data_IF_495529086944
#
_entry.id   IF_495529086944
#
_cell.length_a   1.000
_cell.length_b   1.000
_cell.length_c   1.000
_cell.angle_alpha   90.00
_cell.angle_beta   90.00
_cell.angle_gamma   90.00
#
_symmetry.space_group_name_H-M   'P 1'
#
loop_
_entity.id
_entity.type
_entity.pdbx_description
1 polymer ?
#
# COMPACT_ATOMS: atom_id res chain seq x y z
N UNK A 1 -50.56 35.10 69.91
CA UNK A 1 -52.20 34.12 68.90
C UNK A 1 -52.16 34.40 67.28
N UNK A 2 -52.67 33.30 66.53
CA UNK A 2 -52.78 32.83 65.70
C UNK A 2 -51.66 32.78 64.69
N UNK A 3 -51.51 31.14 64.60
CA UNK A 3 -51.53 30.70 63.54
C UNK A 3 -50.60 30.14 62.14
N UNK A 4 -49.99 29.17 62.19
CA UNK A 4 -49.30 28.30 61.11
C UNK A 4 -50.92 28.09 59.99
N UNK A 5 -50.34 28.05 58.64
CA UNK A 5 -49.88 26.68 58.10
C UNK A 5 -48.91 26.58 57.01
N UNK A 6 -48.27 25.75 56.86
CA UNK A 6 -48.07 24.74 55.78
C UNK A 6 -47.45 25.76 54.73
N UNK A 7 -45.91 24.97 54.60
CA UNK A 7 -45.21 25.73 53.22
C UNK A 7 -45.24 24.14 52.21
N UNK A 8 -45.87 24.09 51.23
CA UNK A 8 -46.17 23.35 50.32
C UNK A 8 -45.10 22.71 50.25
N UNK A 9 -44.33 21.77 49.61
CA UNK A 9 -42.66 21.43 48.58
C UNK A 9 -42.86 22.09 47.42
N UNK A 10 -41.80 22.78 46.88
CA UNK A 10 -41.59 23.06 45.72
C UNK A 10 -41.74 22.08 44.64
N UNK A 11 -42.17 22.97 43.18
CA UNK A 11 -42.68 21.80 41.82
C UNK A 11 -41.30 20.86 41.11
N UNK A 12 -40.99 19.86 41.41
CA UNK A 12 -39.90 18.98 40.48
C UNK A 12 -40.58 20.18 38.79
N UNK A 13 -39.51 19.86 38.50
CA UNK A 13 -39.60 20.04 36.79
C UNK A 13 -39.87 18.41 35.88
N UNK A 14 -40.73 18.81 35.37
CA UNK A 14 -41.84 17.28 34.87
C UNK A 14 -40.44 17.18 33.64
N UNK A 15 -40.79 16.11 33.70
CA UNK A 15 -39.86 15.01 32.54
C UNK A 15 -40.54 15.60 30.72
N UNK A 16 -39.96 15.91 30.52
CA UNK A 16 -39.99 16.25 28.95
C UNK A 16 -40.88 15.02 28.10
N UNK A 17 -42.12 15.27 28.24
CA UNK A 17 -42.96 14.68 27.50
C UNK A 17 -43.04 15.35 25.93
N UNK A 18 -43.28 13.50 25.31
CA UNK A 18 -43.26 14.11 23.74
C UNK A 18 -44.30 15.04 23.22
N UNK A 19 -43.64 15.86 22.33
CA UNK A 19 -44.49 17.14 21.74
C UNK A 19 -45.30 16.58 20.86
N UNK A 20 -46.89 17.18 21.32
CA UNK A 20 -47.95 16.70 20.34
C UNK A 20 -47.70 16.77 19.03
N UNK A 21 -48.21 15.80 18.68
CA UNK A 21 -47.90 15.92 16.97
C UNK A 21 -49.04 16.75 16.30
N UNK A 22 -48.37 17.78 16.02
CA UNK A 22 -49.48 18.81 14.96
C UNK A 22 -50.12 17.92 13.95
N UNK A 23 -51.74 17.95 13.87
CA UNK A 23 -52.33 17.14 12.38
C UNK A 23 -51.67 17.82 11.30
N UNK A 24 -50.98 17.12 10.48
CA UNK A 24 -50.66 17.70 8.85
C UNK A 24 -51.68 17.24 8.06
N UNK A 25 -52.64 16.85 8.44
CA UNK A 25 -53.98 16.33 7.15
C UNK A 25 -54.31 17.73 6.64
N UNK A 26 -55.03 18.66 7.00
CA UNK A 26 -55.45 19.30 6.53
C UNK A 26 -54.62 20.62 5.47
N UNK A 27 -53.14 19.97 5.33
CA UNK A 27 -52.41 21.24 4.56
C UNK A 27 -51.62 19.83 3.82
N UNK A 28 -51.89 18.52 3.33
CA UNK A 28 -51.99 17.27 3.13
C UNK A 28 -51.40 17.83 1.15
N UNK A 29 -52.43 18.72 0.80
CA UNK A 29 -52.45 19.09 -0.69
C UNK A 29 -51.62 20.12 -1.31
N UNK A 30 -51.26 20.61 -0.14
CA UNK A 30 -50.40 21.97 -0.20
C UNK A 30 -48.63 21.63 0.18
N UNK A 31 -48.69 20.95 1.03
CA UNK A 31 -47.33 19.98 1.12
C UNK A 31 -47.06 19.18 -0.12
N UNK A 32 -47.97 18.39 -1.16
CA UNK A 32 -47.73 17.42 -1.69
C UNK A 32 -47.25 18.29 -3.24
N UNK A 33 -48.29 19.25 -3.02
CA UNK A 33 -47.92 20.76 -4.34
C UNK A 33 -46.67 21.37 -3.83
N UNK A 34 -46.54 21.78 -3.04
CA UNK A 34 -45.11 22.00 -2.68
C UNK A 34 -43.87 21.50 -2.77
N UNK A 35 -44.23 20.04 -2.70
CA UNK A 35 -43.16 18.78 -2.64
C UNK A 35 -42.67 18.47 -4.21
N UNK A 36 -44.25 18.18 -4.85
CA UNK A 36 -43.72 17.66 -5.97
C UNK A 36 -44.24 18.40 -7.04
N UNK A 37 -44.66 19.45 -7.15
CA UNK A 37 -45.39 20.16 -8.15
C UNK A 37 -43.95 21.60 -8.29
N UNK A 38 -44.14 21.80 -6.78
CA UNK A 38 -42.59 22.94 -6.85
C UNK A 38 -41.43 22.98 -6.91
N UNK A 39 -41.25 21.74 -6.58
CA UNK A 39 -39.61 20.75 -6.47
C UNK A 39 -38.88 21.80 -5.19
N UNK A 40 -39.88 22.13 -3.68
CA UNK A 40 -39.72 22.89 -2.84
C UNK A 40 -38.47 21.62 -2.32
N UNK A 41 -37.29 22.17 -1.34
CA UNK A 41 -36.29 21.42 -0.39
C UNK A 41 -37.45 21.64 0.73
N UNK A 42 -37.46 20.27 1.71
CA UNK A 42 -38.64 19.85 2.70
C UNK A 42 -38.15 20.90 3.96
N UNK A 43 -36.92 21.56 3.55
CA UNK A 43 -36.44 22.44 4.99
C UNK A 43 -37.13 23.62 5.15
N UNK A 44 -37.45 24.21 3.40
CA UNK A 44 -38.11 25.31 2.85
C UNK A 44 -39.50 25.10 3.17
N UNK A 45 -40.00 23.81 2.79
CA UNK A 45 -41.88 23.63 3.30
C UNK A 45 -41.59 23.63 4.73
N UNK A 46 -41.56 23.27 5.47
CA UNK A 46 -40.94 23.42 6.62
C UNK A 46 -41.37 24.83 7.32
N UNK A 47 -40.32 25.60 7.05
CA UNK A 47 -40.09 26.98 7.53
C UNK A 47 -41.31 27.67 6.92
N UNK A 48 -41.76 27.58 5.53
CA UNK A 48 -42.82 28.31 4.95
C UNK A 48 -44.14 28.13 5.29
N UNK A 49 -44.55 26.43 5.97
CA UNK A 49 -45.60 26.18 6.83
C UNK A 49 -45.67 26.88 8.19
N UNK A 50 -44.35 26.83 8.87
CA UNK A 50 -44.60 27.10 10.03
C UNK A 50 -44.49 28.76 9.92
N UNK A 51 -44.11 29.53 9.08
CA UNK A 51 -43.89 30.87 8.55
C UNK A 51 -45.51 31.66 8.37
N UNK A 52 -46.22 30.73 7.48
CA UNK A 52 -47.40 30.93 6.83
C UNK A 52 -48.42 30.72 8.11
N UNK A 53 -48.42 29.54 8.47
CA UNK A 53 -49.58 29.00 9.27
C UNK A 53 -49.30 28.74 10.89
N UNK A 54 -48.28 29.08 11.38
CA UNK A 54 -47.70 29.54 12.58
C UNK A 54 -47.18 27.77 13.46
N UNK A 55 -47.37 27.15 12.35
CA UNK A 55 -47.16 25.34 12.99
C UNK A 55 -45.67 25.52 13.37
N UNK A 56 -45.17 24.32 14.80
CA UNK A 56 -44.49 24.45 15.07
C UNK A 56 -43.94 23.42 14.11
N UNK A 57 -43.24 22.78 12.97
CA UNK A 57 -42.94 21.67 12.54
C UNK A 57 -41.84 21.59 12.26
N UNK A 58 -40.57 20.75 12.43
CA UNK A 58 -39.49 20.30 11.90
C UNK A 58 -39.75 19.62 10.67
N UNK A 59 -38.16 19.77 9.70
CA UNK A 59 -38.20 18.51 8.64
C UNK A 59 -38.24 17.55 8.85
N UNK A 60 -37.80 16.62 9.64
CA UNK A 60 -38.24 15.34 10.64
C UNK A 60 -40.07 15.32 10.05
N UNK A 61 -40.44 15.80 10.81
CA UNK A 61 -42.12 15.60 10.69
C UNK A 61 -42.14 15.34 8.89
N UNK A 62 -42.24 16.47 8.50
CA UNK A 62 -42.67 16.49 7.16
C UNK A 62 -42.18 15.50 6.52
N UNK A 63 -41.13 14.84 6.40
CA UNK A 63 -40.06 13.58 6.04
C UNK A 63 -41.26 12.83 6.27
N UNK A 64 -41.63 12.70 7.72
CA UNK A 64 -42.33 11.80 7.96
C UNK A 64 -43.62 11.09 7.43
N UNK A 65 -44.05 12.28 7.22
CA UNK A 65 -45.87 12.57 6.41
C UNK A 65 -45.64 11.99 5.03
N UNK A 66 -45.05 12.56 4.15
CA UNK A 66 -44.46 12.58 3.05
C UNK A 66 -44.18 10.83 2.77
N UNK A 67 -44.06 10.08 3.77
CA UNK A 67 -43.42 8.78 3.87
C UNK A 67 -44.88 8.39 3.90
N UNK A 68 -45.64 8.92 5.31
CA UNK A 68 -47.11 7.87 5.72
C UNK A 68 -48.24 8.09 4.24
N UNK A 69 -48.23 9.01 3.61
CA UNK A 69 -48.96 9.72 2.60
C UNK A 69 -48.11 8.67 1.38
N UNK A 70 -47.21 7.77 1.60
CA UNK A 70 -47.16 7.02 0.28
C UNK A 70 -46.64 7.91 -1.39
N UNK A 71 -46.21 9.34 -0.61
CA UNK A 71 -45.79 9.52 -1.51
C UNK A 71 -44.29 9.67 -2.21
N UNK A 72 -44.21 9.47 -3.47
CA UNK A 72 -42.90 9.07 -3.45
C UNK A 72 -41.99 9.89 -4.27
N UNK A 73 -40.79 9.87 -2.78
CA UNK A 73 -39.94 10.80 -2.81
C UNK A 73 -39.48 10.91 -4.33
N UNK A 74 -39.29 11.93 -4.88
CA UNK A 74 -38.42 11.89 -6.50
C UNK A 74 -37.59 11.37 -5.95
N UNK A 75 -36.66 10.09 -5.55
CA UNK A 75 -35.17 10.17 -5.75
C UNK A 75 -34.43 11.06 -6.54
N UNK A 76 -33.91 12.00 -5.97
CA UNK A 76 -33.25 12.53 -6.66
C UNK A 76 -31.52 11.01 -6.53
N UNK A 77 -32.38 10.04 -7.57
CA UNK A 77 -31.37 9.54 -8.04
C UNK A 77 -30.94 10.96 -9.11
N UNK A 78 -29.91 11.14 -8.33
CA UNK A 78 -28.92 11.48 -9.47
C UNK A 78 -28.80 10.77 -10.41
N UNK A 79 -29.82 10.57 -11.68
CA UNK A 79 -29.41 9.84 -12.67
C UNK A 79 -28.08 10.39 -13.07
N UNK A 80 -26.97 9.71 -12.81
CA UNK A 80 -25.92 10.35 -13.34
C UNK A 80 -26.04 9.91 -14.39
N UNK A 81 -26.29 11.14 -15.32
CA UNK A 81 -26.35 10.91 -16.82
C UNK A 81 -25.10 10.24 -17.29
N UNK A 82 -25.37 8.91 -18.18
CA UNK A 82 -24.39 8.46 -18.82
C UNK A 82 -23.17 9.44 -18.28
N UNK A 83 -22.96 10.41 -19.72
CA UNK A 83 -22.24 12.08 -19.37
C UNK A 83 -21.83 12.46 -18.17
N UNK A 84 -22.27 12.55 -16.82
CA UNK A 84 -21.51 12.74 -15.35
C UNK A 84 -20.60 11.46 -15.28
N UNK A 85 -21.10 10.01 -15.72
CA UNK A 85 -20.37 8.67 -14.89
C UNK A 85 -19.30 8.55 -15.58
N UNK A 86 -19.29 8.90 -17.31
CA UNK A 86 -18.56 8.93 -18.08
C UNK A 86 -17.32 10.14 -18.25
N UNK A 87 -17.65 11.27 -17.66
CA UNK A 87 -17.00 12.32 -16.93
C UNK A 87 -15.91 11.96 -15.70
N UNK A 88 -16.83 10.99 -14.86
CA UNK A 88 -15.95 10.81 -13.64
C UNK A 88 -14.99 9.83 -13.83
N UNK A 89 -15.29 9.03 -15.09
CA UNK A 89 -14.75 7.90 -15.05
C UNK A 89 -13.45 8.49 -15.99
N UNK A 90 -13.46 9.64 -16.67
CA UNK A 90 -12.66 10.09 -17.20
C UNK A 90 -11.57 11.34 -17.24
N UNK A 91 -11.59 11.73 -15.80
CA UNK A 91 -10.89 12.29 -14.63
C UNK A 91 -10.72 11.62 -13.88
N UNK A 92 -10.94 10.62 -13.62
CA UNK A 92 -10.78 9.28 -12.92
C UNK A 92 -9.33 8.40 -13.36
N UNK A 93 -9.30 8.49 -15.19
CA UNK A 93 -8.66 8.29 -15.35
C UNK A 93 -7.10 8.79 -15.82
N UNK A 94 -7.60 10.46 -15.99
CA UNK A 94 -6.30 11.15 -16.05
C UNK A 94 -5.61 11.20 -14.49
N UNK A 95 -5.67 10.37 -13.47
CA UNK A 95 -4.86 10.06 -12.43
C UNK A 95 -5.32 11.21 -10.81
N UNK A 96 -6.57 12.17 -11.05
CA UNK A 96 -6.91 13.24 -10.76
C UNK A 96 -7.55 12.07 -9.28
N UNK A 97 -7.40 13.22 -8.09
CA UNK A 97 -8.15 13.03 -6.71
C UNK A 97 -9.42 13.21 -6.70
N UNK A 98 -10.48 12.82 -5.94
CA UNK A 98 -11.44 13.01 -5.55
C UNK A 98 -11.70 14.78 -5.19
N UNK A 99 -10.69 15.44 -4.78
CA UNK A 99 -10.84 16.54 -4.78
C UNK A 99 -10.66 17.58 -6.07
N UNK A 100 -9.84 17.16 -6.71
CA UNK A 100 -9.13 17.41 -8.02
C UNK A 100 -10.53 16.64 -9.09
N UNK A 101 -10.92 15.91 -9.05
CA UNK A 101 -12.18 15.72 -9.89
C UNK A 101 -13.39 16.34 -9.65
N UNK A 102 -13.91 16.58 -8.59
CA UNK A 102 -14.62 17.55 -8.08
C UNK A 102 -14.72 19.31 -8.73
N UNK A 103 -13.71 19.55 -8.45
CA UNK A 103 -12.90 21.06 -9.19
C UNK A 103 -13.57 20.88 -10.42
N UNK A 104 -12.52 19.68 -11.36
CA UNK A 104 -13.03 19.36 -12.90
C UNK A 104 -14.34 19.40 -12.81
N UNK A 105 -15.04 18.99 -12.70
CA UNK A 105 -16.57 18.64 -12.78
C UNK A 105 -17.84 20.13 -12.54
N UNK A 106 -16.50 20.53 -11.65
CA UNK A 106 -17.40 22.14 -11.47
C UNK A 106 -17.34 22.95 -12.71
N UNK A 107 -15.56 22.96 -12.89
CA UNK A 107 -15.85 23.83 -14.43
C UNK A 107 -16.64 23.55 -15.32
N UNK A 108 -16.90 22.38 -15.94
CA UNK A 108 -17.75 21.50 -16.59
C UNK A 108 -19.32 21.74 -15.98
N UNK A 109 -19.89 22.62 -15.27
CA UNK A 109 -20.76 22.52 -14.69
C UNK A 109 -21.42 21.66 -14.10
N UNK A 110 -21.00 20.95 -13.44
CA UNK A 110 -21.43 19.99 -12.66
C UNK A 110 -21.05 20.36 -11.02
N UNK A 111 -22.17 20.52 -10.09
CA UNK A 111 -22.11 20.58 -9.03
C UNK A 111 -22.05 19.89 -7.88
N UNK A 112 -20.66 18.92 -7.46
CA UNK A 112 -20.67 17.79 -6.70
C UNK A 112 -20.25 17.97 -5.54
N UNK A 113 -20.68 17.79 -4.57
CA UNK A 113 -19.59 17.78 -3.22
C UNK A 113 -18.44 16.20 -3.48
N UNK A 114 -17.48 16.74 -3.14
CA UNK A 114 -16.50 15.53 -2.62
C UNK A 114 -17.13 14.44 -2.36
N UNK A 115 -17.90 14.41 -0.78
CA UNK A 115 -18.21 13.40 0.12
C UNK A 115 -19.24 12.68 -0.95
N UNK A 116 -19.91 13.41 -2.56
CA UNK A 116 -20.60 12.51 -2.88
C UNK A 116 -19.95 11.58 -4.17
N UNK A 117 -19.03 12.65 -4.57
CA UNK A 117 -18.37 12.10 -5.49
C UNK A 117 -17.70 10.79 -5.41
N UNK A 118 -16.94 10.85 -4.08
CA UNK A 118 -16.77 9.43 -3.68
C UNK A 118 -17.58 8.11 -3.24
N UNK A 119 -18.87 8.53 -3.17
CA UNK A 119 -20.12 7.79 -2.87
C UNK A 119 -20.53 7.30 -4.50
N UNK A 120 -20.51 8.15 -5.28
CA UNK A 120 -20.71 7.71 -6.34
C UNK A 120 -19.71 6.90 -7.57
N UNK A 121 -18.50 7.64 -7.19
CA UNK A 121 -16.78 6.72 -7.76
C UNK A 121 -17.21 4.97 -7.58
N UNK A 122 -17.88 5.01 -6.12
CA UNK A 122 -17.71 3.63 -5.38
C UNK A 122 -18.74 2.91 -5.80
N UNK A 123 -20.25 3.34 -6.28
CA UNK A 123 -21.07 2.42 -6.54
C UNK A 123 -20.53 2.45 -7.87
N UNK A 124 -20.04 3.30 -8.78
CA UNK A 124 -19.40 2.88 -10.37
C UNK A 124 -18.09 1.56 -10.27
N UNK A 125 -17.78 1.29 -8.90
CA UNK A 125 -16.67 0.30 -9.32
C UNK A 125 -15.57 1.06 -8.68
N UNK A 126 -15.21 2.29 -9.02
CA UNK A 126 -14.08 2.58 -8.77
C UNK A 126 -13.75 2.95 -7.83
N UNK A 127 -12.45 2.16 -6.66
CA UNK A 127 -11.84 1.96 -5.45
C UNK A 127 -10.96 3.19 -5.36
N UNK A 128 -10.48 3.72 -4.49
CA UNK A 128 -9.40 4.67 -3.71
C UNK A 128 -8.41 4.25 -4.28
N UNK A 129 -7.59 5.13 -5.28
CA UNK A 129 -6.43 4.53 -5.58
C UNK A 129 -5.26 5.51 -4.33
N UNK A 130 -3.97 5.00 -4.04
CA UNK A 130 -3.47 5.62 -3.28
C UNK A 130 -3.13 7.32 -3.40
N UNK A 131 -3.19 8.01 -2.26
CA UNK A 131 -3.04 9.31 -2.57
C UNK A 131 -1.31 10.23 -3.27
N UNK A 132 -0.48 8.58 -3.96
CA UNK A 132 0.53 8.92 -4.09
C UNK A 132 0.36 8.44 -5.89
N UNK A 133 0.54 9.15 -7.02
CA UNK A 133 0.42 8.62 -8.24
C UNK A 133 0.72 7.08 -8.92
N UNK A 134 2.29 6.86 -7.92
CA UNK A 134 3.45 5.78 -8.09
C UNK A 134 3.02 4.13 -7.51
N UNK A 135 1.93 4.45 -6.80
CA UNK A 135 1.04 3.07 -6.48
C UNK A 135 0.41 2.21 -6.97
N UNK A 136 0.41 2.91 -8.15
CA UNK A 136 -0.75 2.08 -9.20
C UNK A 136 -0.95 0.56 -9.49
N UNK A 137 0.01 0.05 -9.89
CA UNK A 137 0.52 -1.47 -10.40
C UNK A 137 0.40 -2.45 -9.49
N UNK A 138 -0.47 -2.10 -8.57
CA UNK A 138 -0.21 -3.05 -7.29
C UNK A 138 -2.37 -3.43 -7.28
N UNK A 139 -2.61 -3.65 -8.50
CA UNK A 139 -4.44 -4.28 -7.91
C UNK A 139 -4.80 -4.75 -9.30
N UNK A 140 -4.89 -6.02 -9.85
CA UNK A 140 -6.13 -6.57 -10.42
C UNK A 140 -5.79 -6.48 -12.32
N UNK A 141 -5.80 -8.02 -12.17
CA UNK A 141 -5.34 -8.94 -13.49
C UNK A 141 -6.86 -9.24 -13.35
N UNK A 142 -8.12 -8.84 -14.21
CA UNK A 142 -8.64 -10.09 -15.03
C UNK A 142 -9.74 -9.32 -16.38
N UNK A 143 -9.32 -10.02 -17.36
CA UNK A 143 -10.14 -10.45 -18.54
C UNK A 143 -11.21 -9.20 -19.40
N UNK A 144 -11.08 -9.78 -20.95
CA UNK A 144 -11.43 -9.78 -21.76
C UNK A 144 -11.13 -8.17 -22.73
N UNK A 145 -10.39 -8.38 -23.89
CA UNK A 145 -10.95 -7.81 -25.33
C UNK A 145 -11.82 -7.49 -25.49
N UNK A 146 -11.96 -7.19 -26.89
CA UNK A 146 -11.54 -6.28 -28.01
C UNK A 146 -11.72 -5.18 -28.49
N UNK A 147 -10.01 -5.50 -30.00
CA UNK A 147 -10.43 -4.14 -30.89
C UNK A 147 -10.64 -2.96 -30.97
N UNK A 148 -9.87 -1.72 -31.90
CA UNK A 148 -10.07 -0.81 -32.17
C UNK A 148 -8.90 -0.19 -33.28
N UNK A 149 -8.69 -0.80 -34.49
CA UNK A 149 -8.03 0.25 -35.86
C UNK A 149 -8.28 1.57 -35.63
N UNK A 150 -6.89 2.26 -35.68
CA UNK A 150 -6.66 3.69 -36.49
C UNK A 150 -5.87 3.73 -36.95
N UNK A 151 -5.46 3.80 -38.11
CA UNK A 151 -4.31 4.33 -39.21
C UNK A 151 -4.27 5.84 -38.91
N UNK A 152 -3.21 6.50 -39.80
CA UNK A 152 -3.00 7.21 -39.87
C UNK A 152 -1.83 8.13 -39.21
N UNK A 153 -0.70 8.30 -39.96
CA UNK A 153 -0.03 9.43 -41.07
C UNK A 153 1.54 9.27 -40.92
N UNK A 154 2.13 8.68 -41.70
CA UNK A 154 3.36 8.90 -42.42
C UNK A 154 3.93 10.30 -42.72
N UNK A 155 5.33 10.52 -41.89
CA UNK A 155 5.87 11.87 -41.86
C UNK A 155 7.76 11.68 -42.48
N UNK A 156 7.83 11.38 -43.58
CA UNK A 156 9.05 11.31 -44.07
C UNK A 156 9.71 12.04 -43.22
N UNK A 157 10.94 12.24 -42.18
CA UNK A 157 12.04 13.12 -41.92
C UNK A 157 12.86 12.32 -42.05
N UNK A 158 14.30 13.33 -43.34
CA UNK A 158 15.75 13.00 -43.43
C UNK A 158 16.36 12.42 -42.33
N UNK A 159 17.56 11.88 -42.70
CA UNK A 159 18.57 11.40 -41.63
C UNK A 159 18.98 12.51 -40.82
N UNK A 160 19.31 12.57 -39.31
CA UNK A 160 19.85 13.31 -38.58
C UNK A 160 21.11 12.75 -38.75
N UNK A 161 22.22 13.58 -38.19
CA UNK A 161 23.86 13.14 -37.92
C UNK A 161 24.12 12.44 -36.42
N UNK A 162 24.70 11.48 -36.31
CA UNK A 162 25.10 10.54 -35.55
C UNK A 162 25.03 11.21 -33.82
N UNK A 163 24.00 10.78 -32.90
CA UNK A 163 24.13 11.52 -31.69
C UNK A 163 25.90 11.87 -30.78
N UNK A 164 25.66 13.17 -30.73
CA UNK A 164 26.73 13.70 -29.84
C UNK A 164 26.92 12.59 -28.20
N UNK A 165 28.36 12.08 -28.08
CA UNK A 165 28.20 11.67 -26.48
C UNK A 165 27.15 12.58 -25.19
N UNK A 166 26.49 11.81 -25.21
CA UNK A 166 25.58 12.68 -23.84
C UNK A 166 26.44 13.04 -22.63
N UNK A 167 26.65 14.18 -22.13
CA UNK A 167 27.22 14.34 -20.73
C UNK A 167 26.95 14.04 -19.48
N UNK A 168 27.72 13.24 -19.25
CA UNK A 168 27.34 11.96 -17.99
C UNK A 168 26.57 13.11 -16.91
N UNK A 169 25.70 12.69 -16.18
CA UNK A 169 24.74 13.39 -15.60
C UNK A 169 25.92 13.14 -14.43
N UNK A 170 25.76 14.39 -13.91
CA UNK A 170 25.79 15.08 -12.27
C UNK A 170 25.14 14.13 -11.44
N UNK A 171 26.17 12.93 -10.74
CA UNK A 171 25.30 11.82 -9.65
C UNK A 171 25.23 13.36 -8.39
N UNK A 172 24.03 12.98 -8.03
CA UNK A 172 23.06 13.65 -7.67
C UNK A 172 23.96 13.26 -5.81
N UNK A 173 24.29 14.66 -4.93
CA UNK A 173 24.68 14.49 -3.64
C UNK A 173 23.40 14.41 -2.81
N UNK A 174 24.09 12.86 -2.17
CA UNK A 174 23.21 12.26 -1.12
C UNK A 174 23.65 12.97 -0.12
N UNK A 175 22.48 12.53 1.00
CA UNK A 175 23.04 13.93 2.26
C UNK A 175 23.89 12.42 2.96
N UNK A 176 25.01 12.51 3.12
CA UNK A 176 25.69 11.78 4.02
C UNK A 176 25.18 11.37 5.61
N UNK A 177 24.84 12.47 6.14
CA UNK A 177 24.25 12.06 7.32
C UNK A 177 23.03 11.31 7.66
N UNK A 178 22.48 10.86 6.58
CA UNK A 178 21.06 10.53 6.59
C UNK A 178 21.26 8.58 6.93
N UNK A 179 22.50 7.88 5.58
CA UNK A 179 22.82 6.77 6.94
C UNK A 179 23.24 6.44 8.19
N UNK A 180 23.64 7.06 9.19
CA UNK A 180 24.17 6.82 9.88
C UNK A 180 22.69 7.04 10.88
N UNK A 181 22.22 8.12 10.60
CA UNK A 181 20.78 7.99 11.55
C UNK A 181 19.34 7.17 11.17
N UNK A 182 19.19 6.67 9.74
CA UNK A 182 18.86 5.40 9.76
C UNK A 182 19.14 4.38 10.52
N UNK A 183 20.62 3.69 10.89
CA UNK A 183 20.76 2.74 11.32
C UNK A 183 20.62 2.79 12.37
N UNK A 184 21.37 3.89 13.30
CA UNK A 184 20.47 3.99 14.55
C UNK A 184 18.99 4.04 15.13
N UNK A 185 18.66 4.43 13.93
CA UNK A 185 16.92 4.12 14.02
C UNK A 185 16.61 2.40 13.96
N UNK A 186 17.08 2.11 12.73
CA UNK A 186 17.19 0.37 12.85
C UNK A 186 17.73 -0.47 13.65
N UNK A 187 18.87 -0.49 14.23
CA UNK A 187 19.42 -0.50 15.54
C UNK A 187 18.46 -0.66 16.66
N UNK A 188 17.70 0.24 17.16
CA UNK A 188 16.29 0.48 18.03
C UNK A 188 15.51 -0.15 17.43
N UNK A 189 14.71 -0.40 16.39
CA UNK A 189 13.24 -0.97 16.16
C UNK A 189 14.06 -2.13 16.15
N UNK A 190 15.14 -2.78 15.65
CA UNK A 190 15.35 -4.55 15.79
C UNK A 190 15.71 -4.82 16.93
N UNK A 191 16.00 -4.07 18.23
CA UNK A 191 16.30 -4.50 19.37
C UNK A 191 15.34 -5.08 20.38
N UNK A 192 13.98 -5.32 19.58
CA UNK A 192 13.48 -6.23 19.96
C UNK A 192 12.86 -7.19 19.49
N UNK A 193 13.82 -8.13 18.43
CA UNK A 193 13.69 -9.16 17.65
C UNK A 193 14.49 -10.22 18.51
N UNK A 194 14.19 -11.41 18.10
CA UNK A 194 15.26 -12.67 18.05
C UNK A 194 16.54 -12.16 17.56
N UNK A 195 17.52 -13.64 17.52
CA UNK A 195 18.89 -13.56 16.91
C UNK A 195 18.93 -13.66 15.33
N UNK A 196 17.55 -14.24 14.98
CA UNK A 196 17.04 -14.86 13.52
C UNK A 196 17.14 -13.76 12.81
N UNK A 197 16.81 -12.35 13.09
CA UNK A 197 16.26 -11.05 12.44
C UNK A 197 16.68 -9.75 13.47
N UNK A 198 18.14 -9.93 14.20
CA UNK A 198 18.71 -8.65 15.06
C UNK A 198 19.66 -7.55 14.14
N UNK A 199 19.62 -6.87 15.26
CA UNK A 199 20.66 -6.02 14.07
C UNK A 199 21.66 -6.31 13.23
N UNK A 200 22.38 -7.75 13.79
CA UNK A 200 23.58 -8.35 12.88
C UNK A 200 23.00 -8.79 12.04
N UNK A 201 22.01 -9.60 11.79
CA UNK A 201 21.10 -9.68 9.86
C UNK A 201 21.22 -8.28 9.22
N UNK A 202 20.57 -7.83 9.89
CA UNK A 202 20.70 -6.30 8.92
C UNK A 202 22.43 -5.97 8.27
N UNK A 203 23.00 -6.00 9.45
CA UNK A 203 24.69 -5.47 9.27
C UNK A 203 25.22 -6.47 8.45
N UNK A 204 25.21 -8.15 8.23
CA UNK A 204 25.52 -8.93 7.21
C UNK A 204 24.72 -8.20 6.22
N UNK A 205 23.53 -8.24 5.54
CA UNK A 205 23.00 -8.19 4.47
C UNK A 205 23.43 -6.88 3.81
N UNK A 206 23.49 -5.84 4.87
CA UNK A 206 24.43 -4.74 3.84
C UNK A 206 25.92 -5.01 3.61
N UNK A 207 26.33 -5.64 4.21
CA UNK A 207 27.80 -5.58 4.16
C UNK A 207 28.00 -6.84 2.48
N UNK A 208 26.86 -7.34 2.47
CA UNK A 208 26.49 -8.77 1.30
C UNK A 208 26.16 -8.17 -0.05
N UNK A 209 25.72 -6.35 0.28
CA UNK A 209 25.24 -6.23 -0.75
C UNK A 209 25.83 -4.99 -1.31
N UNK A 210 26.87 -4.54 -0.20
CA UNK A 210 27.97 -3.62 -0.64
C UNK A 210 29.09 -4.80 -1.71
N UNK A 211 28.91 -5.73 -1.12
CA UNK A 211 30.06 -7.22 -1.52
C UNK A 211 29.60 -6.91 -2.98
N UNK A 212 28.51 -7.11 -3.25
CA UNK A 212 27.72 -7.25 -5.02
C UNK A 212 27.97 -6.18 -4.91
N UNK A 213 27.64 -5.02 -5.44
CA UNK A 213 27.77 -4.02 -5.71
C UNK A 213 29.57 -3.58 -6.17
N UNK A 214 29.99 -3.79 -5.58
CA UNK A 214 31.61 -3.81 -6.07
C UNK A 214 31.76 -4.73 -6.97
N UNK A 215 31.76 -5.86 -6.79
CA UNK A 215 32.17 -6.27 -7.65
C UNK A 215 31.70 -6.12 -9.08
N UNK A 216 30.02 -6.03 -9.19
CA UNK A 216 29.18 -5.49 -10.35
C UNK A 216 29.99 -4.27 -11.28
N UNK A 217 30.53 -3.61 -10.08
CA UNK A 217 31.07 -1.86 -10.47
C UNK A 217 32.41 -2.42 -11.07
N UNK A 218 32.86 -3.12 -10.89
CA UNK A 218 34.52 -3.72 -11.32
C UNK A 218 34.71 -4.45 -12.19
N UNK A 219 33.65 -5.27 -12.53
CA UNK A 219 33.51 -5.67 -13.57
C UNK A 219 32.73 -5.26 -15.20
N UNK A 220 31.88 -3.67 -15.14
CA UNK A 220 31.80 -3.07 -15.88
C UNK A 220 33.11 -1.72 -15.88
N UNK A 221 33.61 -1.42 -14.95
CA UNK A 221 35.17 -0.69 -15.13
C UNK A 221 35.99 -1.85 -16.13
N UNK A 222 35.93 -2.72 -16.05
CA UNK A 222 36.85 -3.48 -17.08
C UNK A 222 36.72 -3.66 -18.44
N UNK A 223 35.03 -4.04 -18.55
CA UNK A 223 34.55 -4.03 -20.01
C UNK A 223 34.35 -2.70 -20.74
N UNK A 224 34.97 -1.62 -20.64
CA UNK A 224 34.83 -0.24 -21.17
C UNK A 224 35.00 -0.81 -22.53
N UNK A 225 35.10 -1.43 -23.37
CA UNK A 225 35.44 -1.95 -24.48
C UNK A 225 33.96 -1.85 -25.20
N UNK A 226 32.57 -2.51 -24.72
CA UNK A 226 31.51 -2.80 -25.31
C UNK A 226 30.97 -1.86 -24.96
N UNK A 227 30.17 -1.47 -26.54
CA UNK A 227 29.18 -0.22 -26.59
C UNK A 227 27.75 -1.00 -26.12
N UNK A 228 27.73 -1.42 -25.09
CA UNK A 228 26.44 -1.92 -24.75
C UNK A 228 25.51 -1.13 -23.82
N UNK A 229 24.39 -0.22 -24.87
CA UNK A 229 23.62 0.87 -24.17
C UNK A 229 23.09 0.70 -22.34
N UNK A 230 23.20 -0.55 -22.34
CA UNK A 230 22.16 -1.05 -21.05
C UNK A 230 23.45 -1.03 -19.79
N UNK A 231 24.45 -0.63 -19.62
CA UNK A 231 24.65 -0.24 -18.36
C UNK A 231 23.99 0.49 -17.32
N UNK A 232 23.56 0.04 -16.51
CA UNK A 232 22.39 0.32 -15.24
C UNK A 232 23.03 0.93 -13.64
N UNK A 233 23.30 1.98 -14.06
CA UNK A 233 24.31 3.15 -13.21
C UNK A 233 22.90 2.94 -11.50
N UNK A 234 24.15 1.46 -10.95
CA UNK A 234 23.45 0.86 -9.86
C UNK A 234 23.69 2.22 -8.32
N UNK A 235 22.95 2.63 -7.19
CA UNK A 235 23.38 3.93 -6.53
C UNK A 235 23.68 2.88 -4.94
N UNK A 236 24.77 3.21 -4.79
CA UNK A 236 25.03 2.56 -3.70
C UNK A 236 24.50 3.20 -2.37
N UNK A 237 24.18 3.97 -2.28
CA UNK A 237 22.91 5.05 -1.57
C UNK A 237 21.74 4.68 -1.12
N UNK A 238 21.39 4.34 -2.17
CA UNK A 238 20.07 3.46 -2.50
C UNK A 238 20.16 1.88 -2.06
N UNK A 239 21.02 1.20 -2.56
CA UNK A 239 21.26 -0.26 -2.22
C UNK A 239 21.65 -0.06 -0.46
N UNK A 240 22.41 0.84 -0.09
CA UNK A 240 22.29 0.88 1.66
C UNK A 240 20.99 1.18 2.55
N UNK A 241 20.49 1.86 1.92
CA UNK A 241 19.26 2.66 2.42
C UNK A 241 18.20 0.97 2.58
N UNK A 242 18.03 1.07 1.30
CA UNK A 242 17.19 -0.47 0.73
C UNK A 242 17.45 -1.40 1.69
N UNK A 243 18.86 -2.21 1.82
CA UNK A 243 19.31 -3.42 2.90
C UNK A 243 19.23 -2.86 4.13
N UNK A 244 19.12 -1.47 4.75
CA UNK A 244 19.41 -1.22 6.28
C UNK A 244 17.42 -1.46 6.58
N UNK A 245 16.64 -1.02 5.41
CA UNK A 245 15.12 -0.92 5.94
C UNK A 245 14.51 -1.96 5.30
N UNK A 246 15.20 -3.27 4.98
CA UNK A 246 14.29 -4.30 4.34
C UNK A 246 12.84 -4.71 5.11
N UNK A 247 13.65 -5.19 6.33
CA UNK A 247 12.82 -5.55 7.39
C UNK A 247 11.60 -4.43 8.46
N UNK A 248 12.03 -3.20 7.67
CA UNK A 248 11.31 -2.42 8.89
C UNK A 248 10.18 -2.47 8.44
N UNK A 249 8.67 -2.37 9.03
CA UNK A 249 7.51 -3.18 8.32
C UNK A 249 7.23 -3.95 7.93
N UNK A 250 7.97 -5.16 8.25
CA UNK A 250 7.63 -7.06 7.48
C UNK A 250 6.23 -7.00 8.35
N UNK A 251 5.03 -7.26 8.09
CA UNK A 251 4.05 -7.77 8.70
C UNK A 251 3.97 -8.50 9.92
N UNK A 252 4.96 -9.42 10.21
CA UNK A 252 4.84 -10.34 11.18
C UNK A 252 5.25 -9.55 12.40
N UNK A 253 5.85 -7.74 12.38
CA UNK A 253 6.71 -7.33 13.53
C UNK A 253 5.49 -6.00 13.36
N UNK A 254 4.78 -5.60 12.51
CA UNK A 254 3.89 -4.33 12.61
C UNK A 254 3.16 -4.03 13.95
N UNK A 255 3.09 -3.23 14.76
CA UNK A 255 2.08 -3.03 15.76
C UNK A 255 0.77 -2.71 14.96
N UNK A 256 -0.29 -2.70 16.36
CA UNK A 256 -1.71 -2.18 15.90
C UNK A 256 -1.51 -0.90 15.33
N UNK A 257 -2.15 -0.87 14.60
CA UNK A 257 -2.00 0.96 13.51
C UNK A 257 -0.65 1.56 12.62
N UNK A 258 0.37 0.37 12.51
CA UNK A 258 1.44 0.78 11.48
C UNK A 258 0.76 0.06 10.15
N UNK A 259 1.38 0.75 9.14
CA UNK A 259 1.01 0.31 7.50
C UNK A 259 2.83 -0.10 7.08
N UNK A 260 3.25 -1.23 6.96
CA UNK A 260 4.09 -1.47 5.87
C UNK A 260 4.28 -0.86 4.89
N UNK A 261 3.26 -0.42 4.01
CA UNK A 261 3.30 0.61 2.88
C UNK A 261 3.48 1.47 3.31
N UNK A 262 3.76 2.35 4.10
CA UNK A 262 4.08 3.62 4.34
C UNK A 262 5.18 3.77 5.02
N UNK A 263 5.48 2.70 6.05
CA UNK A 263 6.26 3.23 7.13
C UNK A 263 7.98 3.24 6.89
N UNK A 264 8.07 2.94 5.66
CA UNK A 264 9.94 3.35 5.54
C UNK A 264 9.93 4.56 5.05
N UNK A 265 8.78 4.97 4.42
CA UNK A 265 8.64 6.36 3.42
C UNK A 265 8.64 7.49 4.60
N UNK A 266 7.42 7.32 5.85
CA UNK A 266 7.54 8.40 6.75
C UNK A 266 8.16 8.48 7.33
N UNK A 267 9.55 7.21 7.96
CA UNK A 267 11.03 7.38 8.72
C UNK A 267 11.45 7.60 7.61
N UNK A 268 12.02 7.32 6.31
CA UNK A 268 12.89 8.01 5.85
C UNK A 268 12.79 10.09 5.92
N UNK A 269 11.64 10.43 5.35
CA UNK A 269 11.10 12.04 5.78
C UNK A 269 11.25 12.00 7.02
N UNK A 270 10.84 11.82 8.13
CA UNK A 270 10.94 12.39 9.17
C UNK A 270 12.52 12.48 9.74
N UNK A 271 13.34 11.31 9.19
CA UNK A 271 15.20 11.78 9.08
C UNK A 271 15.69 12.64 7.96
N UNK A 272 14.92 13.46 7.49
CA UNK A 272 15.33 14.47 6.55
C UNK A 272 15.81 14.12 5.02
N UNK A 273 15.16 12.67 4.67
CA UNK A 273 15.18 12.44 3.32
C UNK A 273 14.30 12.80 1.80
N UNK A 274 14.52 12.65 1.11
CA UNK A 274 13.96 13.50 -0.33
C UNK A 274 12.95 12.85 0.20
N UNK A 275 11.55 12.79 -0.55
CA UNK A 275 10.60 12.66 -0.73
C UNK A 275 10.96 11.69 -2.26
N UNK A 276 10.90 11.93 -3.29
CA UNK A 276 11.66 11.31 -4.62
C UNK A 276 12.66 9.63 -3.88
N UNK A 277 13.47 10.23 -2.50
CA UNK A 277 14.01 8.75 -2.34
C UNK A 277 13.62 7.83 -1.66
N UNK A 278 12.71 8.72 -0.82
CA UNK A 278 12.14 7.75 0.40
C UNK A 278 11.26 7.02 -0.12
N UNK A 279 10.35 7.73 -1.52
CA UNK A 279 9.42 6.48 -2.10
C UNK A 279 10.11 5.64 -2.98
N UNK A 280 11.12 5.85 -3.43
CA UNK A 280 11.98 4.79 -4.16
C UNK A 280 12.67 3.66 -3.20
N UNK A 281 12.91 4.21 -1.73
CA UNK A 281 13.26 3.33 -1.31
C UNK A 281 12.29 2.57 -0.89
N UNK A 282 11.17 2.45 -0.27
CA UNK A 282 9.88 2.06 0.16
C UNK A 282 9.74 1.30 -0.98
N UNK A 283 9.35 1.55 -2.20
CA UNK A 283 9.19 0.34 -2.93
C UNK A 283 10.27 -0.54 -3.18
N UNK A 284 11.92 -0.39 -3.69
CA UNK A 284 12.36 -1.60 -3.12
C UNK A 284 12.21 -2.43 -2.10
N UNK A 285 12.32 -1.69 -0.71
CA UNK A 285 11.93 -2.84 0.29
C UNK A 285 10.30 -3.43 0.31
N UNK A 286 9.52 -3.21 -0.24
CA UNK A 286 8.62 -3.81 -0.42
C UNK A 286 8.52 -4.97 -1.58
N UNK A 287 9.55 -4.86 -2.82
CA UNK A 287 9.72 -5.80 -3.51
C UNK A 287 10.96 -6.67 -2.63
N UNK A 288 11.46 -6.39 -1.81
CA UNK A 288 12.70 -7.88 -0.94
C UNK A 288 12.09 -9.10 -1.01
N UNK A 289 10.52 -9.21 -0.07
CA UNK A 289 10.52 -10.33 0.43
C UNK A 289 10.51 -11.09 -0.55
N UNK A 290 10.64 -12.62 -0.21
CA UNK A 290 10.20 -14.23 -0.90
C UNK A 290 9.00 -14.45 -1.50
N UNK A 291 7.82 -14.13 -0.16
CA UNK A 291 6.83 -14.34 -0.02
C UNK A 291 5.96 -13.17 -1.48
N UNK A 292 6.69 -12.10 -1.36
CA UNK A 292 6.14 -11.16 -2.93
C UNK A 292 6.56 -11.92 -3.63
N UNK A 293 7.21 -11.77 -4.14
CA UNK A 293 8.38 -12.82 -5.53
C UNK A 293 7.35 -14.13 -5.89
N UNK A 294 7.09 -14.87 -4.78
CA UNK A 294 6.62 -15.81 -5.07
C UNK A 294 4.91 -16.06 -5.81
N UNK A 295 4.65 -14.85 -5.07
CA UNK A 295 2.87 -14.34 -5.32
C UNK A 295 2.77 -13.50 -6.73
N UNK A 296 3.67 -12.96 -7.52
CA UNK A 296 3.72 -12.21 -8.52
C UNK A 296 5.04 -11.95 -8.92
N UNK A 297 5.64 -12.92 -9.54
CA UNK A 297 6.99 -12.57 -10.04
C UNK A 297 7.25 -11.90 -11.40
N UNK A 298 5.97 -11.65 -12.04
CA UNK A 298 6.01 -10.59 -13.10
C UNK A 298 6.31 -9.05 -12.72
N UNK A 299 5.31 -8.59 -11.96
CA UNK A 299 5.78 -8.51 -10.59
C UNK A 299 7.06 -7.77 -10.46
N UNK A 300 7.49 -8.37 -9.55
CA UNK A 300 9.12 -7.47 -8.96
C UNK A 300 9.73 -7.60 -10.03
N UNK A 301 9.84 -8.69 -11.31
CA UNK A 301 10.90 -8.33 -12.42
C UNK A 301 10.50 -6.95 -13.01
N UNK A 302 8.77 -6.08 -12.87
CA UNK A 302 9.01 -4.63 -13.25
C UNK A 302 9.30 -3.54 -12.41
N UNK A 303 9.49 -4.20 -11.20
CA UNK A 303 9.79 -3.14 -9.98
C UNK A 303 11.62 -3.50 -10.28
N UNK A 304 12.09 -4.20 -10.67
CA UNK A 304 14.14 -4.72 -10.82
C UNK A 304 14.58 -3.74 -11.97
N UNK A 305 13.14 -3.73 -13.17
CA UNK A 305 13.94 -2.91 -14.25
C UNK A 305 13.58 -1.65 -13.97
N UNK A 306 12.53 -1.23 -13.29
CA UNK A 306 12.62 0.02 -12.89
C UNK A 306 13.76 0.62 -11.99
N UNK A 307 13.71 -0.21 -10.97
CA UNK A 307 14.83 0.05 -9.59
C UNK A 307 15.74 -1.14 -9.41
N UNK A 308 16.88 -1.12 -10.15
CA UNK A 308 18.02 -1.95 -10.53
C UNK A 308 18.61 -2.26 -8.89
N UNK A 309 18.53 -1.71 -7.89
CA UNK A 309 18.87 -1.78 -6.91
C UNK A 309 18.13 -2.59 -6.07
N UNK A 310 17.14 -3.12 -6.15
CA UNK A 310 16.38 -4.08 -5.70
C UNK A 310 16.60 -5.81 -5.69
N UNK A 311 17.65 -5.89 -7.21
CA UNK A 311 18.23 -7.49 -7.40
C UNK A 311 19.22 -7.52 -6.33
N UNK A 312 19.87 -6.29 -6.06
CA UNK A 312 21.13 -6.42 -4.84
C UNK A 312 20.78 -6.74 -3.37
N UNK A 313 19.95 -5.91 -3.45
CA UNK A 313 18.82 -5.97 -1.85
C UNK A 313 18.62 -7.39 -1.76
N UNK A 314 17.51 -7.76 -2.61
CA UNK A 314 17.02 -9.02 -2.84
C UNK A 314 17.90 -10.35 -2.64
N UNK A 315 18.94 -10.45 -3.07
CA UNK A 315 20.53 -11.57 -3.63
C UNK A 315 21.09 -11.17 -1.94
N UNK A 316 21.25 -10.03 -1.66
CA UNK A 316 22.14 -9.83 -0.34
C UNK A 316 21.24 -10.62 1.06
N UNK A 317 19.65 -10.41 0.90
CA UNK A 317 18.91 -10.96 1.78
C UNK A 317 19.10 -12.65 1.71
N UNK A 318 18.87 -12.60 0.34
CA UNK A 318 18.90 -13.89 0.44
C UNK A 318 20.27 -14.88 0.71
N UNK A 319 21.03 -14.17 0.25
CA UNK A 319 22.48 -15.05 0.65
C UNK A 319 22.66 -14.82 2.22
N UNK A 320 22.26 -14.14 3.18
CA UNK A 320 21.87 -14.66 4.20
C UNK A 320 21.61 -15.84 5.25
N UNK A 321 20.34 -16.00 4.42
CA UNK A 321 19.55 -16.90 4.48
C UNK A 321 19.87 -18.65 4.32
N UNK A 322 21.00 -18.20 3.31
CA UNK A 322 22.05 -19.62 3.28
C UNK A 322 22.98 -19.91 3.57
N UNK A 323 23.35 -21.16 3.06
CA UNK A 323 25.30 -21.60 4.07
C UNK A 323 24.88 -21.26 5.86
N UNK A 324 25.98 -21.43 5.94
CA UNK A 324 26.95 -21.33 7.49
C UNK A 324 25.75 -20.81 8.50
N UNK A 325 25.50 -19.27 8.65
CA UNK A 325 24.53 -18.50 8.54
C UNK A 325 23.54 -19.03 8.82
N UNK A 326 23.15 -19.15 7.26
CA UNK A 326 21.42 -19.67 6.79
C UNK A 326 21.20 -20.70 7.93
N UNK A 327 21.73 -21.75 8.35
CA UNK A 327 21.30 -22.90 9.04
C UNK A 327 21.28 -22.61 10.56
N UNK A 328 22.16 -21.48 11.29
CA UNK A 328 22.33 -21.17 12.91
C UNK A 328 20.64 -20.55 12.76
N UNK A 329 20.48 -19.84 12.10
CA UNK A 329 19.53 -19.08 11.68
C UNK A 329 17.86 -19.31 11.29
N UNK A 330 18.12 -20.20 10.98
CA UNK A 330 16.90 -21.33 10.52
C UNK A 330 16.94 -22.10 11.77
N UNK A 331 17.54 -22.94 12.23
CA UNK A 331 17.29 -23.58 13.69
C UNK A 331 16.51 -22.81 14.83
N UNK A 332 17.47 -21.33 14.91
CA UNK A 332 17.09 -20.26 15.87
C UNK A 332 15.62 -19.76 15.33
N UNK A 333 14.96 -19.76 14.82
CA UNK A 333 13.96 -19.08 13.93
C UNK A 333 13.08 -20.57 14.32
N UNK A 334 13.44 -21.66 14.32
CA UNK A 334 12.32 -22.54 14.35
C UNK A 334 12.11 -22.96 15.58
N UNK A 335 12.89 -22.87 16.94
CA UNK A 335 13.07 -22.69 18.35
C UNK A 335 12.36 -21.59 18.73
N UNK A 336 12.60 -20.46 18.20
CA UNK A 336 11.26 -19.22 18.72
C UNK A 336 10.24 -19.20 18.21
N UNK A 337 10.24 -19.91 17.24
CA UNK A 337 8.42 -19.66 16.72
C UNK A 337 7.68 -21.13 17.62
N UNK A 338 8.12 -22.28 18.25
CA UNK A 338 7.82 -23.14 18.94
C UNK A 338 7.87 -24.50 18.49
N UNK A 339 8.89 -24.55 17.35
CA UNK A 339 8.61 -25.88 16.39
C UNK A 339 9.25 -26.87 17.21
N UNK A 340 8.41 -27.90 17.52
CA UNK A 340 8.63 -29.06 18.79
C UNK A 340 9.53 -29.57 17.75
N UNK A 341 9.85 -30.23 16.54
CA UNK A 341 11.18 -31.23 16.21
C UNK A 341 11.83 -30.31 14.95
N UNK A 342 13.18 -30.37 15.49
CA UNK A 342 14.17 -29.91 14.53
C UNK A 342 13.84 -30.62 12.79
N UNK A 343 13.57 -31.77 12.77
CA UNK A 343 13.32 -32.47 11.48
C UNK A 343 12.31 -30.92 10.62
N UNK A 344 11.49 -30.78 11.32
CA UNK A 344 10.30 -29.52 10.41
C UNK A 344 11.33 -28.53 9.85
N UNK A 345 12.74 -28.11 10.47
CA UNK A 345 13.79 -27.33 10.51
C UNK A 345 14.28 -27.41 9.14
N UNK A 346 14.95 -28.82 8.93
CA UNK A 346 15.36 -29.46 8.22
C UNK A 346 14.68 -29.73 6.60
N UNK A 347 13.42 -29.67 7.05
CA UNK A 347 12.66 -29.95 5.81
C UNK A 347 12.40 -28.90 5.09
N UNK A 348 12.98 -27.44 6.22
CA UNK A 348 12.56 -26.27 5.29
C UNK A 348 13.52 -25.58 4.33
N UNK A 349 14.86 -26.43 4.23
CA UNK A 349 15.71 -26.33 3.53
C UNK A 349 15.42 -26.84 1.94
N UNK A 350 14.66 -27.80 1.69
CA UNK A 350 14.53 -28.43 0.56
C UNK A 350 13.40 -27.36 0.44
N UNK A 351 12.35 -27.13 1.12
CA UNK A 351 10.98 -26.00 0.89
C UNK A 351 11.35 -24.89 0.16
N UNK A 352 12.57 -24.28 0.84
CA UNK A 352 12.93 -22.84 0.62
C UNK A 352 14.00 -22.73 0.42
N UNK A 353 15.07 -23.31 1.53
CA UNK A 353 16.52 -22.12 1.00
C UNK A 353 16.78 -22.58 0.18
N UNK A 354 16.77 -23.60 -0.44
CA UNK A 354 17.74 -24.86 -1.34
C UNK A 354 17.25 -23.77 -3.06
N UNK A 355 15.92 -23.68 -2.72
CA UNK A 355 15.37 -23.25 -4.00
C UNK A 355 16.09 -21.34 -4.42
N UNK A 356 16.33 -20.87 -3.09
CA UNK A 356 16.88 -19.60 -2.97
C UNK A 356 17.67 -19.26 -4.33
N UNK A 357 18.72 -20.34 -4.51
CA UNK A 357 20.18 -19.96 -5.72
C UNK A 357 19.23 -20.18 -6.82
N UNK A 358 18.32 -20.39 -7.28
CA UNK A 358 18.05 -20.23 -8.55
C UNK A 358 17.13 -19.04 -8.69
N UNK A 359 16.93 -18.41 -7.72
CA UNK A 359 16.34 -17.11 -7.93
C UNK A 359 17.08 -15.78 -7.46
N UNK A 360 18.47 -16.00 -7.55
CA UNK A 360 19.46 -14.90 -7.37
C UNK A 360 18.74 -14.02 -8.91
N UNK A 361 19.42 -12.94 -8.76
CA UNK A 361 19.03 -12.16 -10.12
C UNK A 361 20.87 -11.57 -10.47
N UNK A 362 21.14 -11.21 -9.81
CA UNK A 362 22.63 -10.74 -9.97
C UNK A 362 23.77 -12.23 -10.28
N UNK A 363 24.92 -11.54 -11.38
CA UNK A 363 25.63 -12.90 -11.42
C UNK A 363 26.67 -13.12 -10.09
N UNK A 364 27.46 -12.36 -9.06
CA UNK A 364 27.73 -12.19 -8.26
C UNK A 364 27.13 -13.11 -6.90
N UNK A 365 25.52 -12.63 -7.27
CA UNK A 365 24.56 -12.91 -6.06
C UNK A 365 24.38 -15.14 -6.36
N UNK A 366 24.47 -14.75 -7.64
CA UNK A 366 24.08 -16.40 -7.96
C UNK A 366 25.43 -17.28 -7.57
N UNK A 367 26.65 -16.49 -8.11
CA UNK A 367 28.00 -17.60 -7.37
C UNK A 367 28.12 -17.68 -6.18
N UNK A 368 27.70 -16.69 -5.44
CA UNK A 368 27.74 -16.79 -4.22
C UNK A 368 26.84 -17.86 -3.61
N UNK A 369 26.15 -17.58 -3.95
CA UNK A 369 24.38 -19.08 -3.35
C UNK A 369 25.01 -20.25 -3.47
N UNK A 370 25.78 -20.56 -5.32
CA UNK A 370 26.10 -21.74 -5.44
C UNK A 370 26.75 -22.32 -4.46
N UNK A 371 27.77 -21.98 -3.81
CA UNK A 371 29.05 -22.06 -2.82
C UNK A 371 27.79 -22.19 -1.19
N UNK A 372 27.30 -21.41 -1.12
CA UNK A 372 26.05 -21.32 0.11
C UNK A 372 25.21 -22.50 -0.03
N UNK A 373 24.47 -22.37 -1.26
CA UNK A 373 23.51 -23.85 -1.09
C UNK A 373 24.31 -25.05 -0.91
N UNK A 374 25.59 -25.74 -1.40
CA UNK A 374 26.23 -26.38 -1.64
C UNK A 374 26.64 -27.04 0.16
N UNK A 375 26.58 -26.07 0.93
CA UNK A 375 26.97 -26.05 2.28
C UNK A 375 25.87 -26.52 2.85
N UNK A 376 24.61 -26.23 2.63
CA UNK A 376 23.19 -26.51 3.07
C UNK A 376 23.24 -27.94 2.70
N UNK A 377 23.36 -28.52 1.66
CA UNK A 377 23.14 -30.02 0.94
C UNK A 377 24.52 -30.84 2.19
N UNK A 378 25.37 -30.59 2.14
CA UNK A 378 26.82 -31.03 3.12
C UNK A 378 26.08 -31.29 4.64
N UNK A 379 25.65 -30.18 4.91
CA UNK A 379 25.01 -30.23 6.26
C UNK A 379 23.80 -31.07 6.43
N UNK A 380 23.02 -31.24 5.76
CA UNK A 380 21.71 -31.88 5.52
C UNK A 380 22.31 -33.57 5.33
N UNK A 381 23.24 -33.71 4.12
CA UNK A 381 23.70 -35.33 4.32
C UNK A 381 24.61 -35.79 5.81
N UNK A 382 25.28 -34.78 6.58
CA UNK A 382 25.85 -35.01 7.99
C UNK A 382 24.16 -35.55 9.34
N UNK A 383 23.24 -34.54 8.49
CA UNK A 383 22.13 -34.50 9.28
C UNK A 383 21.37 -35.90 9.55
N UNK A 384 21.52 -36.35 8.02
CA UNK A 384 21.20 -37.72 7.99
C UNK A 384 21.13 -38.86 8.23
N UNK A 385 22.92 -38.94 8.10
CA UNK A 385 23.84 -39.43 8.55
C UNK A 385 23.76 -39.98 10.39
N UNK A 386 23.83 -38.97 10.87
CA UNK A 386 23.63 -38.78 12.26
C UNK A 386 22.80 -39.64 12.87
N UNK A 387 21.71 -39.07 12.46
CA UNK A 387 20.40 -39.69 12.41
C UNK A 387 19.98 -41.06 11.90
N UNK A 388 20.05 -41.62 11.23
CA UNK A 388 20.31 -42.75 10.61
C UNK A 388 21.20 -43.73 11.45
N UNK A 389 22.57 -43.57 12.25
CA UNK A 389 23.31 -44.07 13.05
C UNK A 389 21.94 -44.28 14.13
N UNK A 390 21.35 -42.76 14.98
CA UNK A 390 21.21 -42.59 15.98
C UNK A 390 20.03 -43.46 15.85
N UNK A 391 18.79 -43.74 15.01
CA UNK A 391 17.91 -44.29 15.13
C UNK A 391 17.71 -45.67 14.86
N UNK A 392 18.85 -46.56 14.37
CA UNK A 392 19.08 -47.41 14.87
C UNK A 392 17.97 -48.95 14.55
N UNK A 393 17.53 -49.74 15.53
CA UNK A 393 17.18 -51.04 15.81
C UNK A 393 15.64 -50.02 16.48
N UNK A 394 15.47 -48.71 15.76
CA UNK A 394 13.93 -48.10 16.36
C UNK A 394 13.20 -47.82 15.28
N UNK A 395 13.55 -48.25 13.99
CA UNK A 395 12.96 -48.19 13.30
C UNK A 395 12.06 -49.21 12.48
N UNK A 396 10.54 -48.80 12.79
CA UNK A 396 9.60 -49.40 12.48
C UNK A 396 9.59 -49.78 10.93
N UNK A 397 9.71 -50.54 10.11
CA UNK A 397 9.91 -50.93 8.83
C UNK A 397 8.69 -49.91 8.35
#
# INVERSE_FOLDING_TARGET
>A
MSDSPCQSPAPTPKKRGRPQSTPLEPYKDLIVQLFSEDDLPIIDIARKLNLEHGLDISERTISRRLTQWNIPRKKQRLVTSQELRDRIIFHYNKNLNDDQIAAELAVEGYEIRTRNLGRMRQKIGLRRRSRFPEFREYSEDEEDGPSAQLEGEARMLTPKPPPAKKPKKAKAKHNTALIPKVSAFVEKYMSKYDGSHDFNHIRRVVGLAHAIYTEINHHSAQNLESDDEDEQDLDLHVITLGALLHDVGDRKYLEPGQDGNTLVLATLLSLGASEELAIKIQRIVLGVSYSSEVKDPGQVLALIQKYPELAVVQDADRLDAIGAIGIGRTFMFGGAKGTKHMGETINHFEDKLEKLEGMMKTVPGKRMAKERTERLKTFKSWWEEEKGDAEGLLRKK
#
